data_IF_663162376993
#
_entry.id   IF_663162376993
#
_cell.length_a   1.000
_cell.length_b   1.000
_cell.length_c   1.000
_cell.angle_alpha   90.00
_cell.angle_beta   90.00
_cell.angle_gamma   90.00
#
_symmetry.space_group_name_H-M   'P 1'
#
loop_
_entity.id
_entity.type
_entity.pdbx_description
1 polymer ?
#
# COMPACT_ATOMS: atom_id res chain seq x y z
N UNK A 1 -12.02 9.95 20.06
CA UNK A 1 -11.41 9.60 19.83
C UNK A 1 -10.33 9.30 18.99
N UNK A 2 -8.87 9.09 19.23
CA UNK A 2 -8.50 9.82 18.00
C UNK A 2 -7.68 8.16 17.45
N UNK A 3 -7.97 8.03 15.95
CA UNK A 3 -7.50 6.89 15.47
C UNK A 3 -5.74 6.70 15.21
N UNK A 4 -5.58 5.54 16.01
CA UNK A 4 -3.91 5.50 15.45
C UNK A 4 -3.47 5.39 13.71
N UNK A 5 -2.61 6.73 13.42
CA UNK A 5 -1.98 6.35 11.79
C UNK A 5 -0.27 6.37 12.11
N UNK A 6 -0.07 5.77 11.57
CA UNK A 6 1.51 5.11 11.31
C UNK A 6 1.71 5.86 9.15
N UNK A 7 2.64 6.22 9.45
CA UNK A 7 2.98 6.58 7.99
C UNK A 7 4.31 6.28 7.64
N UNK A 8 4.77 5.57 6.37
CA UNK A 8 5.90 5.27 5.82
C UNK A 8 5.76 5.88 4.78
N UNK A 9 7.16 5.95 4.39
CA UNK A 9 7.51 6.12 3.05
C UNK A 9 8.47 5.09 2.46
N UNK A 10 8.07 4.26 1.10
CA UNK A 10 8.30 3.35 0.60
C UNK A 10 8.71 4.09 -1.25
N UNK A 11 10.12 3.15 -1.64
CA UNK A 11 10.14 3.33 -3.42
C UNK A 11 10.19 2.03 -3.60
N UNK A 12 9.23 1.98 -4.33
CA UNK A 12 8.69 0.33 -5.20
C UNK A 12 8.90 0.63 -6.45
N UNK A 13 9.71 0.16 -6.89
CA UNK A 13 10.34 0.26 -8.65
C UNK A 13 10.36 1.58 -9.07
N UNK A 14 11.21 2.19 -8.66
CA UNK A 14 11.43 3.52 -8.82
C UNK A 14 10.62 4.62 -8.06
N UNK A 15 9.35 4.21 -8.02
CA UNK A 15 8.45 5.05 -7.74
C UNK A 15 8.02 5.38 -5.65
N UNK A 16 8.39 6.68 -5.48
CA UNK A 16 8.19 7.38 -4.21
C UNK A 16 6.79 6.93 -4.01
N UNK A 17 6.00 6.16 -2.87
CA UNK A 17 4.88 6.18 -2.34
C UNK A 17 5.09 6.59 -0.68
N UNK A 18 4.16 6.85 -0.73
CA UNK A 18 3.70 7.78 1.05
C UNK A 18 2.71 6.67 1.17
N UNK A 19 2.45 6.04 2.42
CA UNK A 19 1.29 4.85 2.95
C UNK A 19 0.88 5.27 4.09
N UNK A 20 -0.24 5.16 4.45
CA UNK A 20 -0.79 5.28 5.75
C UNK A 20 -1.34 4.04 6.38
N UNK A 21 -0.93 3.64 7.49
CA UNK A 21 -1.68 2.37 7.88
C UNK A 21 -2.57 2.75 9.49
N UNK A 22 -3.75 3.07 9.33
CA UNK A 22 -4.63 3.12 10.28
C UNK A 22 -5.40 2.39 11.39
N UNK A 23 -5.34 2.02 12.40
CA UNK A 23 -6.08 1.21 13.24
C UNK A 23 -7.56 0.75 12.63
N UNK A 24 -8.21 0.57 12.59
CA UNK A 24 -9.17 -0.43 12.61
C UNK A 24 -10.38 -1.03 13.95
N UNK A 25 -9.36 -1.63 14.56
CA UNK A 25 -9.83 -2.27 15.80
C UNK A 25 -8.04 -3.01 16.29
N UNK A 26 -8.38 -3.26 17.82
CA UNK A 26 -7.18 -4.10 18.57
C UNK A 26 -6.00 -4.49 17.70
N UNK A 27 -6.52 -5.15 16.69
CA UNK A 27 -5.89 -6.53 16.09
C UNK A 27 -5.91 -6.50 14.80
N UNK A 28 -6.56 -5.25 14.04
CA UNK A 28 -6.58 -4.84 12.54
C UNK A 28 -6.11 -3.45 11.98
N UNK A 29 -5.53 -3.44 11.20
CA UNK A 29 -5.13 -1.84 10.63
C UNK A 29 -5.39 -1.96 9.51
N UNK A 30 -5.25 -0.75 8.73
CA UNK A 30 -6.00 -0.71 7.10
C UNK A 30 -4.52 0.08 6.68
N UNK A 31 -3.88 -0.61 6.17
CA UNK A 31 -2.58 0.33 5.12
C UNK A 31 -3.53 0.42 3.69
N UNK A 32 -3.29 1.98 3.59
CA UNK A 32 -3.46 2.58 2.01
C UNK A 32 -2.43 3.63 1.54
N UNK A 33 -2.10 3.61 0.59
CA UNK A 33 -1.41 4.57 -0.32
C UNK A 33 -2.19 6.15 0.35
N UNK A 34 -1.07 7.30 0.37
CA UNK A 34 -2.10 8.45 0.76
C UNK A 34 -1.50 9.16 -0.71
N UNK A 35 -3.20 10.06 -0.96
CA UNK A 35 -3.33 10.88 -2.25
C UNK A 35 -3.01 11.89 -2.67
N UNK A 36 -2.18 12.09 -3.42
CA UNK A 36 -2.18 13.49 -3.66
C UNK A 36 -3.65 13.74 -4.66
N UNK A 37 -4.11 15.04 -3.64
CA UNK A 37 -5.54 15.52 -4.48
C UNK A 37 -5.50 15.35 -6.28
N UNK A 38 -6.82 15.22 -6.71
CA UNK A 38 -6.64 14.85 -8.27
C UNK A 38 -6.22 13.77 -9.22
N UNK A 39 -5.35 12.56 -8.32
CA UNK A 39 -5.34 11.22 -9.49
C UNK A 39 -6.31 10.35 -8.69
N UNK A 40 -7.13 9.80 -9.84
CA UNK A 40 -7.93 8.88 -9.13
C UNK A 40 -7.29 7.40 -9.85
N UNK A 41 -6.90 6.62 -8.30
CA UNK A 41 -6.64 5.33 -7.93
C UNK A 41 -7.47 4.39 -7.11
N UNK A 42 -8.27 3.81 -7.52
CA UNK A 42 -9.18 3.05 -6.49
C UNK A 42 -7.93 1.80 -6.18
N UNK A 43 -7.34 1.80 -5.10
CA UNK A 43 -6.42 0.53 -4.52
C UNK A 43 -6.93 0.42 -3.33
N UNK A 44 -7.50 -0.71 -3.86
CA UNK A 44 -7.80 -1.80 -2.50
C UNK A 44 -7.22 -1.44 -1.09
N UNK A 45 -7.48 -1.25 0.04
CA UNK A 45 -6.34 -1.52 1.27
C UNK A 45 -6.38 -2.57 1.59
N UNK A 46 -5.22 -3.11 2.00
CA UNK A 46 -4.68 -3.96 2.85
C UNK A 46 -5.13 -4.02 3.74
N UNK A 47 -4.83 -5.13 4.79
CA UNK A 47 -5.13 -5.41 6.48
C UNK A 47 -4.14 -6.44 6.70
N UNK A 48 -3.87 -6.12 7.99
CA UNK A 48 -2.96 -6.88 9.05
C UNK A 48 -3.29 -6.50 10.48
N UNK A 49 -2.41 -7.47 11.21
CA UNK A 49 -2.60 -7.25 12.39
C UNK A 49 -2.02 -6.04 12.95
N UNK A 50 -0.87 -5.88 12.39
CA UNK A 50 0.08 -4.36 12.93
C UNK A 50 -0.16 -3.65 12.02
N UNK A 51 0.20 -2.76 12.27
CA UNK A 51 0.88 -1.46 10.79
C UNK A 51 1.60 -1.79 9.67
N UNK A 52 2.96 -2.91 10.64
CA UNK A 52 4.00 -2.66 9.49
C UNK A 52 3.21 -3.87 8.51
N UNK A 53 2.46 -5.17 9.19
CA UNK A 53 2.19 -6.25 8.38
C UNK A 53 0.82 -5.54 7.25
N UNK A 54 0.17 -4.46 7.43
CA UNK A 54 -0.74 -4.09 6.60
C UNK A 54 0.38 -3.11 5.80
N UNK A 55 1.43 -2.57 5.98
CA UNK A 55 2.37 -2.06 4.95
C UNK A 55 2.88 -3.03 3.90
N UNK A 56 3.46 -4.13 4.79
CA UNK A 56 3.99 -5.11 3.86
C UNK A 56 3.05 -5.68 2.57
N UNK A 57 2.19 -5.85 3.30
CA UNK A 57 1.31 -6.89 2.02
C UNK A 57 1.06 -5.94 1.07
N UNK A 58 0.67 -4.40 1.29
CA UNK A 58 0.79 -3.37 0.12
C UNK A 58 1.56 -3.60 -0.79
N UNK A 59 3.10 -3.45 -0.28
CA UNK A 59 4.69 -2.77 -0.68
C UNK A 59 4.17 -4.16 -1.24
N UNK A 60 4.34 -5.63 -0.92
CA UNK A 60 4.40 -6.89 -1.85
C UNK A 60 3.44 -6.79 -2.92
N UNK A 61 2.26 -6.37 -2.99
CA UNK A 61 1.42 -6.42 -3.82
C UNK A 61 1.98 -5.35 -5.18
N UNK A 62 2.34 -3.94 -4.22
CA UNK A 62 2.64 -3.56 -5.08
C UNK A 62 3.79 -3.44 -6.28
N UNK A 63 4.88 -4.08 -5.82
CA UNK A 63 5.82 -4.68 -6.39
C UNK A 63 5.35 -5.55 -7.57
N UNK A 64 4.60 -6.91 -7.41
CA UNK A 64 4.12 -7.51 -7.80
C UNK A 64 3.45 -7.06 -9.06
N UNK A 65 3.10 -5.87 -8.95
CA UNK A 65 2.06 -5.00 -10.02
C UNK A 65 2.64 -4.38 -10.50
N UNK A 66 3.96 -3.74 -10.69
CA UNK A 66 4.32 -3.11 -10.87
C UNK A 66 5.52 -4.21 -12.14
N UNK A 67 5.72 -5.17 -11.35
CA UNK A 67 6.49 -6.35 -12.20
C UNK A 67 5.84 -6.73 -13.55
N UNK A 68 4.30 -7.01 -13.04
CA UNK A 68 3.60 -7.79 -14.17
C UNK A 68 3.31 -6.64 -15.41
N UNK A 69 3.29 -5.21 -15.36
CA UNK A 69 3.17 -3.83 -15.52
C UNK A 69 4.36 -3.76 -16.63
N UNK A 70 5.52 -3.97 -16.14
CA UNK A 70 6.79 -4.05 -16.95
C UNK A 70 7.33 -4.92 -17.54
N UNK A 71 6.59 -5.45 -17.62
CA UNK A 71 6.74 -7.09 -18.17
C UNK A 71 6.00 -7.34 -19.63
N UNK A 72 6.88 -7.27 -21.23
CA UNK A 72 5.89 -7.36 -21.94
C UNK A 72 5.15 -7.82 -22.08
N UNK A 73 4.15 -7.28 -22.48
CA UNK A 73 2.96 -8.30 -23.39
C UNK A 73 3.54 -9.92 -24.28
N UNK A 74 4.23 -10.88 -24.23
CA UNK A 74 4.01 -11.23 -24.82
C UNK A 74 6.09 -12.48 -24.64
N UNK A 75 5.50 -13.71 -24.44
CA UNK A 75 5.83 -14.79 -24.94
C UNK A 75 5.38 -16.28 -24.26
N UNK A 76 4.22 -16.85 -25.29
CA UNK A 76 4.21 -18.08 -24.71
C UNK A 76 4.57 -18.64 -26.19
#
# INVERSE_FOLDING_TARGET
MTVAVHRFEESIAGRPYLIEAMAVSADRWRAYIVRVPGVPTALMPFYGKTPEEAVRLLCDWLTRAHARAAAPAGSV
#
